data_IF_122684291295
#
_entry.id   IF_122684291295
#
_cell.length_a   1.000
_cell.length_b   1.000
_cell.length_c   1.000
_cell.angle_alpha   90.00
_cell.angle_beta   90.00
_cell.angle_gamma   90.00
#
_symmetry.space_group_name_H-M   'P 1'
#
loop_
_entity.id
_entity.type
_entity.pdbx_description
1 polymer ?
#
# COMPACT_ATOMS: atom_id res chain seq x y z
N UNK A 1 -22.70 25.42 3.94
CA UNK A 1 -21.28 26.01 3.93
C UNK A 1 -20.65 26.23 2.95
N UNK A 2 -20.60 25.15 2.63
CA UNK A 2 -20.36 24.21 1.05
C UNK A 2 -20.04 24.88 0.02
N UNK A 3 -21.21 25.63 -0.42
CA UNK A 3 -20.93 26.47 -1.09
C UNK A 3 -19.91 27.03 -1.54
N UNK A 4 -19.98 28.12 -0.86
CA UNK A 4 -18.61 29.23 -0.46
C UNK A 4 -17.14 28.80 -0.45
N UNK A 5 -17.05 27.64 0.41
CA UNK A 5 -16.05 27.10 -0.09
C UNK A 5 -15.53 26.88 -1.49
N UNK A 6 -16.22 25.97 -1.87
CA UNK A 6 -16.49 25.92 -3.11
C UNK A 6 -16.23 26.78 -4.23
N UNK A 7 -16.79 27.85 -4.16
CA UNK A 7 -16.26 29.21 -5.06
C UNK A 7 -15.33 29.52 -4.44
N UNK A 8 -14.53 29.51 -3.13
CA UNK A 8 -13.10 29.83 -3.04
C UNK A 8 -11.89 28.89 -3.32
N UNK A 9 -12.35 27.87 -3.34
CA UNK A 9 -11.47 26.61 -4.06
C UNK A 9 -11.21 26.72 -5.46
N UNK A 10 -12.20 27.45 -6.37
CA UNK A 10 -11.97 27.61 -7.70
C UNK A 10 -11.81 29.11 -8.07
N UNK A 11 -11.69 29.90 -7.15
CA UNK A 11 -11.29 31.04 -7.45
C UNK A 11 -10.09 31.04 -7.44
N UNK A 12 -9.83 30.28 -6.60
CA UNK A 12 -7.88 29.90 -6.05
C UNK A 12 -7.37 29.13 -6.71
N UNK A 13 -7.69 28.62 -7.76
CA UNK A 13 -7.45 26.93 -8.42
C UNK A 13 -6.87 25.46 -7.29
N UNK A 14 -7.67 25.78 -6.45
CA UNK A 14 -6.86 25.06 -5.71
C UNK A 14 -7.73 23.32 -5.58
N UNK A 15 -8.17 22.82 -6.94
CA UNK A 15 -9.21 22.16 -6.46
C UNK A 15 -7.96 20.61 -6.59
N UNK A 16 -6.42 20.76 -6.81
CA UNK A 16 -5.67 19.75 -7.19
C UNK A 16 -4.94 19.41 -5.60
N UNK A 17 -4.66 20.66 -4.79
CA UNK A 17 -4.17 20.67 -3.40
C UNK A 17 -5.13 20.60 -2.29
N UNK A 18 -6.75 20.17 -2.23
CA UNK A 18 -7.51 20.08 -1.20
C UNK A 18 -8.23 18.19 -1.40
N UNK A 19 -8.50 18.22 -0.30
CA UNK A 19 -8.94 17.80 0.51
C UNK A 19 -9.83 17.71 1.61
N UNK A 20 -11.16 16.83 1.40
CA UNK A 20 -12.17 17.01 2.34
C UNK A 20 -12.21 16.09 3.42
N UNK A 21 -11.84 16.38 4.76
CA UNK A 21 -12.40 15.20 5.94
C UNK A 21 -13.27 16.03 6.96
N UNK A 22 -14.48 15.16 7.08
CA UNK A 22 -15.80 15.27 7.98
C UNK A 22 -16.44 14.72 8.44
N UNK A 23 -16.68 14.92 9.84
CA UNK A 23 -17.94 13.78 10.26
C UNK A 23 -19.23 13.75 9.93
N UNK A 24 -19.38 14.84 9.13
CA UNK A 24 -20.94 15.00 8.50
C UNK A 24 -21.01 14.45 6.97
N UNK A 25 -21.92 13.40 7.28
CA UNK A 25 -22.03 12.75 5.71
C UNK A 25 -22.77 13.62 4.38
N UNK A 26 -24.16 14.06 4.71
CA UNK A 26 -24.55 15.20 4.28
C UNK A 26 -23.73 16.30 3.72
N UNK A 27 -22.65 17.06 3.95
CA UNK A 27 -21.70 17.75 4.09
C UNK A 27 -21.00 17.48 2.58
N UNK A 28 -20.45 16.10 3.06
CA UNK A 28 -19.75 15.73 2.30
C UNK A 28 -20.36 15.11 1.12
N UNK A 29 -21.55 14.42 0.81
CA UNK A 29 -22.73 14.46 -0.35
C UNK A 29 -22.48 14.97 -0.65
N UNK A 30 -23.07 17.06 -0.34
CA UNK A 30 -22.75 18.20 -0.92
C UNK A 30 -22.13 18.54 -1.92
N UNK A 31 -20.59 18.32 -1.34
CA UNK A 31 -19.54 18.59 -2.29
C UNK A 31 -19.20 18.02 -3.09
N UNK A 32 -19.84 16.43 -3.02
CA UNK A 32 -19.35 15.24 -4.20
C UNK A 32 -20.27 15.77 -5.35
N UNK A 33 -21.55 16.70 -4.91
CA UNK A 33 -21.81 17.48 -6.24
C UNK A 33 -21.57 18.59 -6.63
N UNK A 34 -20.38 19.85 -5.61
CA UNK A 34 -20.14 20.69 -6.29
C UNK A 34 -18.53 20.53 -6.71
N UNK A 35 -17.98 19.66 -6.30
CA UNK A 35 -16.48 19.30 -6.24
C UNK A 35 -16.24 17.80 -6.36
N UNK A 36 -16.78 17.54 -7.60
CA UNK A 36 -16.76 15.49 -7.89
C UNK A 36 -15.67 15.43 -7.63
N UNK A 37 -14.39 16.20 -8.42
CA UNK A 37 -13.00 15.34 -8.25
C UNK A 37 -12.08 15.57 -7.24
N UNK A 38 -12.47 16.58 -6.51
CA UNK A 38 -12.01 16.84 -4.82
C UNK A 38 -11.69 15.56 -3.90
N UNK A 39 -11.09 14.89 -3.37
CA UNK A 39 -11.08 13.81 -2.67
C UNK A 39 -12.00 14.11 -1.13
N UNK A 40 -12.48 13.19 -1.18
CA UNK A 40 -13.91 13.30 0.39
C UNK A 40 -13.26 12.39 1.42
N UNK A 41 -12.88 12.36 2.24
CA UNK A 41 -12.59 11.42 3.24
C UNK A 41 -13.78 11.63 4.49
N UNK A 42 -14.74 10.96 4.81
CA UNK A 42 -15.61 10.26 6.21
C UNK A 42 -14.39 10.25 7.02
N UNK A 43 -14.69 11.32 7.94
CA UNK A 43 -14.32 10.80 9.66
C UNK A 43 -15.42 9.81 10.38
N UNK A 44 -15.05 8.80 10.73
CA UNK A 44 -16.10 8.10 11.58
C UNK A 44 -15.74 7.39 12.89
N UNK A 45 -16.77 8.37 13.78
CA UNK A 45 -16.24 7.52 15.36
C UNK A 45 -17.00 6.63 15.70
N UNK A 46 -17.78 5.73 14.80
CA UNK A 46 -18.46 4.24 14.72
C UNK A 46 -18.07 3.66 13.46
N UNK A 47 -17.87 2.21 13.89
CA UNK A 47 -18.12 1.27 12.37
C UNK A 47 -19.37 1.65 11.92
N UNK A 48 -20.39 1.30 12.55
CA UNK A 48 -22.02 1.88 12.19
C UNK A 48 -22.34 2.71 11.49
N UNK A 49 -21.60 3.68 11.37
CA UNK A 49 -21.66 5.16 10.47
C UNK A 49 -21.42 4.70 8.86
N UNK A 50 -20.24 3.39 8.79
CA UNK A 50 -19.84 3.35 7.09
C UNK A 50 -21.30 2.81 6.57
N UNK A 51 -21.63 3.14 5.76
CA UNK A 51 -22.49 1.86 4.93
C UNK A 51 -22.43 2.25 3.82
N UNK A 52 -23.29 1.70 2.63
CA UNK A 52 -23.29 1.79 1.05
C UNK A 52 -23.84 2.85 0.53
N UNK A 53 -24.64 3.76 1.76
CA UNK A 53 -24.83 4.99 0.64
C UNK A 53 -23.63 5.88 1.13
N UNK A 54 -22.98 6.47 2.42
CA UNK A 54 -22.00 7.20 2.34
C UNK A 54 -20.75 6.78 1.57
N UNK A 55 -20.70 4.98 1.73
CA UNK A 55 -19.97 4.71 0.59
C UNK A 55 -19.83 5.18 -1.04
N UNK A 56 -21.05 5.61 -1.53
CA UNK A 56 -21.26 6.25 -2.64
C UNK A 56 -20.47 6.77 -3.34
N UNK A 57 -20.14 8.22 -2.20
CA UNK A 57 -20.08 9.66 -2.43
C UNK A 57 -18.32 10.09 -1.51
N UNK A 58 -18.27 9.21 -1.22
CA UNK A 58 -16.79 9.14 -0.40
C UNK A 58 -15.52 8.50 -1.39
N UNK A 59 -14.35 8.78 -1.02
CA UNK A 59 -13.20 8.06 -1.68
C UNK A 59 -12.27 7.78 -1.10
N UNK A 60 -12.71 7.64 0.74
CA UNK A 60 -11.88 7.59 2.00
C UNK A 60 -12.84 7.37 3.04
N UNK A 61 -12.21 6.31 4.22
CA UNK A 61 -12.53 6.63 5.34
C UNK A 61 -11.51 6.97 6.38
N UNK A 62 -12.10 7.95 7.69
CA UNK A 62 -10.85 8.08 8.74
C UNK A 62 -11.01 7.80 10.03
N UNK A 63 -10.60 6.63 10.30
CA UNK A 63 -10.91 5.41 11.24
C UNK A 63 -9.97 5.64 12.56
N UNK A 64 -10.13 5.88 13.79
CA UNK A 64 -9.39 5.76 15.15
C UNK A 64 -8.49 4.36 15.38
N UNK A 65 -7.51 5.08 15.22
CA UNK A 65 -6.70 3.77 15.49
C UNK A 65 -7.44 2.72 16.52
N UNK A 66 -7.86 3.18 17.67
CA UNK A 66 -8.50 1.74 18.21
C UNK A 66 -9.33 1.10 17.51
N UNK A 67 -10.63 1.28 17.08
CA UNK A 67 -11.60 0.86 15.73
C UNK A 67 -10.81 -0.33 15.05
N UNK A 68 -10.13 0.57 14.40
CA UNK A 68 -9.18 -0.49 12.96
C UNK A 68 -7.88 -1.28 13.61
N UNK A 69 -7.32 -0.72 15.01
CA UNK A 69 -6.65 -2.24 15.28
C UNK A 69 -7.07 -3.27 15.65
N UNK A 70 -8.68 -3.08 16.48
CA UNK A 70 -9.66 -4.25 16.73
C UNK A 70 -10.33 -4.72 15.45
N UNK A 71 -9.83 -4.27 14.42
CA UNK A 71 -10.50 -4.42 13.51
C UNK A 71 -9.96 -4.37 11.76
N UNK A 72 -8.64 -5.16 11.72
CA UNK A 72 -7.94 -5.31 10.54
C UNK A 72 -8.27 -5.38 9.35
N UNK A 73 -8.93 -6.37 9.13
CA UNK A 73 -9.46 -7.20 8.30
C UNK A 73 -10.69 -5.47 7.60
N UNK A 74 -11.28 -4.98 8.26
CA UNK A 74 -11.78 -3.39 7.46
C UNK A 74 -11.17 -2.65 6.78
N UNK A 75 -9.42 -2.55 6.31
CA UNK A 75 -8.70 -2.01 5.46
C UNK A 75 -8.76 -2.88 4.35
N UNK A 76 -8.92 -4.37 4.09
CA UNK A 76 -8.79 -4.82 2.81
C UNK A 76 -10.23 -4.99 2.18
N UNK A 77 -11.09 -4.99 2.99
CA UNK A 77 -12.84 -4.37 2.70
C UNK A 77 -12.93 -3.08 1.81
N UNK A 78 -12.61 -2.03 2.63
CA UNK A 78 -12.52 -0.86 2.39
C UNK A 78 -11.68 -0.77 1.08
N UNK A 79 -10.59 -1.01 0.76
CA UNK A 79 -10.00 -1.36 -0.32
C UNK A 79 -10.52 -1.90 -1.55
N UNK A 80 -10.88 -2.93 -0.90
CA UNK A 80 -11.86 -3.67 -2.24
C UNK A 80 -13.19 -2.87 -2.57
N UNK A 81 -13.38 -2.07 -2.14
CA UNK A 81 -14.09 -1.45 -2.47
C UNK A 81 -13.99 0.10 -3.36
N UNK A 82 -12.99 0.18 -3.65
CA UNK A 82 -11.66 1.07 -3.75
C UNK A 82 -11.68 2.42 -3.30
N UNK A 83 -11.86 2.05 -1.38
CA UNK A 83 -11.76 3.83 -0.75
C UNK A 83 -10.31 3.37 -0.10
N UNK A 84 -9.44 4.66 0.00
CA UNK A 84 -8.43 5.13 1.07
C UNK A 84 -9.07 4.90 2.28
N UNK A 85 -7.79 4.10 3.31
CA UNK A 85 -7.61 4.35 4.66
C UNK A 85 -6.95 5.28 5.63
N UNK A 86 -7.42 6.18 6.10
CA UNK A 86 -6.87 6.54 6.67
C UNK A 86 -6.70 6.50 8.22
N UNK A 87 -6.02 6.62 9.21
CA UNK A 87 -5.99 6.28 10.03
C UNK A 87 -5.39 7.64 11.08
N UNK A 88 -6.34 8.17 12.06
CA UNK A 88 -6.27 9.20 12.98
C UNK A 88 -5.96 8.09 14.88
N UNK A 89 -5.21 8.94 14.92
CA UNK A 89 -4.92 8.72 16.93
C UNK A 89 -5.31 9.96 17.80
N UNK A 90 -5.23 9.47 19.12
CA UNK A 90 -5.60 10.34 19.98
C UNK A 90 -4.70 10.52 20.50
N UNK A 91 -3.85 11.44 20.21
CA UNK A 91 -2.15 12.32 20.74
C UNK A 91 -1.26 11.44 21.34
N UNK A 92 -1.75 9.96 21.60
CA UNK A 92 -0.69 9.22 22.42
C UNK A 92 0.34 7.61 21.67
N UNK A 93 0.45 8.71 20.70
CA UNK A 93 1.11 7.22 19.71
C UNK A 93 2.26 6.24 20.09
N UNK A 94 2.05 5.23 20.63
CA UNK A 94 3.38 4.47 20.92
C UNK A 94 4.26 4.09 19.99
N UNK A 95 5.40 3.46 20.18
CA UNK A 95 5.99 2.56 19.13
C UNK A 95 5.26 1.38 18.58
N UNK A 96 4.74 1.09 19.77
CA UNK A 96 3.84 -0.51 19.36
C UNK A 96 2.86 -0.02 18.21
N UNK A 97 2.02 0.88 18.69
CA UNK A 97 0.79 1.51 17.23
C UNK A 97 1.72 1.91 16.14
N UNK A 98 2.49 2.76 15.95
CA UNK A 98 3.48 2.90 15.10
C UNK A 98 4.00 1.60 14.30
N UNK A 99 4.68 0.85 14.95
CA UNK A 99 5.08 -0.77 14.28
C UNK A 99 3.21 -1.00 13.73
N UNK A 100 2.53 -1.35 14.56
CA UNK A 100 1.44 -1.84 13.98
C UNK A 100 0.89 -1.06 12.51
N UNK A 101 0.91 0.14 12.26
CA UNK A 101 -0.13 1.08 11.28
C UNK A 101 1.13 1.25 10.69
N UNK A 102 2.53 1.14 10.14
CA UNK A 102 3.38 0.73 9.52
C UNK A 102 3.37 -0.53 8.90
N UNK A 103 3.07 -1.34 8.84
CA UNK A 103 3.13 -2.72 8.17
C UNK A 103 1.67 -3.21 7.82
N UNK A 104 0.41 -2.23 8.45
CA UNK A 104 -0.74 -2.72 7.65
C UNK A 104 -0.86 -1.92 6.49
N UNK A 105 -1.42 -2.12 5.29
CA UNK A 105 -2.18 -1.86 4.41
C UNK A 105 -2.68 -0.09 4.78
N UNK A 106 -2.37 0.89 5.49
CA UNK A 106 -3.03 1.81 5.50
C UNK A 106 -2.41 3.29 4.76
N UNK A 107 -3.71 4.15 4.40
CA UNK A 107 -2.87 4.97 3.00
C UNK A 107 -2.31 5.98 3.43
N UNK A 108 -2.51 6.48 4.55
CA UNK A 108 -2.07 7.67 5.36
C UNK A 108 -2.61 7.70 6.98
N UNK A 109 -1.48 8.36 7.69
CA UNK A 109 -1.96 8.72 9.09
C UNK A 109 -2.10 10.10 9.46
N UNK A 110 -3.14 10.62 10.03
CA UNK A 110 -3.38 11.56 10.70
C UNK A 110 -2.42 11.63 11.89
N UNK A 111 -1.25 12.79 12.43
CA UNK A 111 -0.62 12.38 13.69
C UNK A 111 -0.03 14.08 14.58
N UNK A 112 -0.36 14.08 14.98
CA UNK A 112 0.81 15.38 15.95
C UNK A 112 2.48 14.80 15.65
N UNK A 113 3.11 13.84 15.29
CA UNK A 113 3.97 13.70 15.53
C UNK A 113 4.51 13.01 14.12
N UNK A 114 4.60 13.78 13.40
CA UNK A 114 4.87 13.97 11.73
C UNK A 114 6.28 13.43 11.54
N UNK A 115 7.36 13.79 12.66
CA UNK A 115 8.84 13.80 12.16
C UNK A 115 8.65 12.23 12.28
N UNK A 116 7.78 11.69 13.44
CA UNK A 116 8.11 10.05 13.45
C UNK A 116 7.49 8.91 12.97
N UNK A 117 7.00 9.77 12.10
CA UNK A 117 5.64 8.96 10.91
C UNK A 117 6.85 9.00 10.05
N UNK A 118 7.44 9.83 9.55
CA UNK A 118 8.46 10.12 8.65
C UNK A 118 9.64 8.99 8.75
N UNK A 119 9.75 9.10 9.47
CA UNK A 119 10.91 8.24 10.26
C UNK A 119 10.60 6.56 10.26
N UNK A 120 9.70 6.36 10.68
CA UNK A 120 8.98 4.84 10.64
C UNK A 120 8.83 4.57 8.60
N UNK A 121 8.22 5.35 8.39
CA UNK A 121 7.92 5.08 6.59
C UNK A 121 9.46 5.13 6.16
N UNK A 122 10.82 6.12 6.39
CA UNK A 122 11.59 5.55 5.81
C UNK A 122 12.42 4.63 6.01
N UNK A 123 12.00 4.18 7.41
CA UNK A 123 12.58 2.63 7.86
C UNK A 123 11.76 1.48 7.18
N UNK A 124 10.61 1.55 6.84
CA UNK A 124 10.28 0.48 5.78
C UNK A 124 10.34 0.41 4.57
N UNK A 125 10.59 1.48 4.07
CA UNK A 125 11.47 1.49 2.65
C UNK A 125 12.50 1.14 2.26
N UNK A 126 13.50 1.19 3.36
CA UNK A 126 14.57 0.88 3.39
C UNK A 126 14.89 -0.26 3.41
N UNK A 127 14.23 -1.02 4.07
CA UNK A 127 13.69 -2.42 4.69
C UNK A 127 13.19 -3.54 3.09
N UNK A 128 11.76 -2.69 2.78
CA UNK A 128 11.63 -2.82 1.69
C UNK A 128 12.96 -2.97 0.27
N UNK A 129 13.72 -2.44 0.16
CA UNK A 129 14.83 -1.95 -0.93
C UNK A 129 16.19 -2.93 -0.11
N UNK A 130 16.49 -3.56 0.56
CA UNK A 130 17.08 -4.47 1.42
C UNK A 130 16.55 -5.83 0.88
N UNK A 131 15.31 -6.49 1.27
CA UNK A 131 14.70 -7.49 1.04
C UNK A 131 14.80 -7.65 -0.43
N UNK A 132 14.03 -6.60 -1.60
CA UNK A 132 14.25 -6.58 -2.72
C UNK A 132 15.58 -7.24 -3.36
N UNK A 133 16.90 -6.43 -2.91
CA UNK A 133 18.04 -6.47 -3.37
C UNK A 133 18.49 -8.17 -3.07
N UNK A 134 18.54 -8.50 -2.08
CA UNK A 134 18.68 -9.52 -1.39
C UNK A 134 18.35 -10.85 -1.93
N UNK A 135 16.94 -10.72 -2.54
CA UNK A 135 15.77 -11.61 -3.29
C UNK A 135 16.50 -11.17 -4.67
N UNK A 136 16.59 -10.66 -5.25
CA UNK A 136 17.78 -10.42 -6.72
C UNK A 136 19.21 -11.29 -6.41
N UNK A 137 20.03 -10.65 -5.80
CA UNK A 137 21.09 -11.50 -5.48
C UNK A 137 21.32 -13.26 -5.29
N UNK A 138 19.98 -13.60 -4.69
CA UNK A 138 19.52 -14.90 -4.59
C UNK A 138 19.17 -15.57 -6.01
N UNK A 139 18.26 -15.03 -6.68
CA UNK A 139 17.67 -15.12 -8.11
C UNK A 139 18.81 -15.45 -8.52
N UNK A 140 19.91 -14.51 -9.00
CA UNK A 140 20.86 -14.82 -9.58
C UNK A 140 21.81 -15.45 -9.41
N UNK A 141 21.76 -15.74 -7.87
CA UNK A 141 22.97 -17.07 -7.25
C UNK A 141 22.12 -18.43 -8.22
N UNK A 142 20.98 -18.57 -7.97
CA UNK A 142 20.49 -19.79 -8.59
C UNK A 142 20.72 -19.89 -10.20
N UNK A 143 20.38 -18.77 -10.78
CA UNK A 143 20.43 -19.15 -12.06
C UNK A 143 21.99 -19.18 -12.54
N UNK A 144 23.16 -19.12 -11.93
CA UNK A 144 24.51 -19.33 -12.18
C UNK A 144 24.34 -20.89 -11.67
N UNK A 145 23.80 -21.26 -10.60
CA UNK A 145 24.09 -22.67 -10.48
C UNK A 145 23.44 -23.62 -11.26
N UNK A 146 22.15 -23.09 -11.80
CA UNK A 146 21.59 -23.97 -13.02
C UNK A 146 22.14 -23.94 -13.96
N UNK A 147 22.92 -22.45 -15.04
CA UNK A 147 23.52 -22.66 -15.85
C UNK A 147 24.74 -23.46 -15.89
N UNK A 148 25.80 -23.58 -14.37
CA UNK A 148 26.80 -24.67 -14.31
C UNK A 148 26.49 -26.32 -14.30
N UNK A 149 25.35 -26.47 -13.67
CA UNK A 149 24.38 -28.07 -14.17
C UNK A 149 24.44 -28.51 -15.37
N UNK A 150 23.61 -27.04 -16.02
CA UNK A 150 23.53 -28.01 -17.69
C UNK A 150 24.70 -27.97 -18.36
N UNK A 151 25.64 -26.97 -18.17
CA UNK A 151 27.61 -27.06 -18.51
C UNK A 151 27.74 -28.30 -18.60
N UNK A 152 27.46 -28.96 -17.11
CA UNK A 152 28.06 -30.24 -16.85
C UNK A 152 27.39 -30.96 -17.38
N UNK A 153 26.00 -31.16 -17.39
CA UNK A 153 25.21 -31.99 -18.24
C UNK A 153 25.60 -31.95 -19.46
N UNK A 154 26.20 -31.08 -20.49
CA UNK A 154 26.52 -30.94 -21.61
C UNK A 154 27.94 -31.67 -22.31
N UNK A 155 29.21 -31.16 -20.89
CA UNK A 155 30.14 -31.91 -21.13
C UNK A 155 30.03 -33.57 -20.93
N UNK A 156 28.98 -33.91 -20.17
CA UNK A 156 29.40 -35.27 -19.84
C UNK A 156 28.55 -36.24 -21.03
N UNK A 157 27.67 -35.48 -21.55
CA UNK A 157 27.07 -36.19 -22.77
C UNK A 157 27.83 -36.06 -23.73
N UNK A 158 28.92 -35.11 -24.45
CA UNK A 158 29.51 -35.11 -25.09
C UNK A 158 31.19 -36.30 -24.66
N UNK A 159 31.32 -36.56 -23.29
CA UNK A 159 32.41 -37.14 -22.90
C UNK A 159 31.60 -38.44 -23.28
N UNK A 160 30.74 -39.15 -22.75
CA UNK A 160 29.48 -40.62 -23.25
C UNK A 160 29.53 -40.45 -25.25
N UNK A 161 29.36 -39.61 -25.81
CA UNK A 161 29.49 -39.72 -26.83
C UNK A 161 30.80 -40.13 -27.81
N UNK A 162 31.89 -39.56 -26.97
CA UNK A 162 33.05 -39.76 -27.55
C UNK A 162 33.82 -41.02 -27.04
N UNK A 163 33.05 -41.98 -25.96
CA UNK A 163 33.85 -43.12 -25.49
C UNK A 163 33.01 -43.99 -26.40
N UNK A 164 31.51 -43.67 -26.62
CA UNK A 164 30.75 -44.41 -27.57
C UNK A 164 31.69 -44.82 -29.32
N UNK A 165 31.74 -43.69 -29.48
CA UNK A 165 32.66 -43.45 -30.90
C UNK A 165 34.05 -44.39 -31.43
N UNK A 166 34.81 -43.98 -29.92
CA UNK A 166 36.22 -44.86 -29.80
C UNK A 166 35.75 -46.39 -30.01
N UNK A 167 35.05 -46.84 -29.30
CA UNK A 167 34.96 -47.94 -29.41
C UNK A 167 34.39 -48.74 -30.73
N UNK A 168 33.63 -48.04 -31.16
CA UNK A 168 33.42 -48.43 -32.43
C UNK A 168 34.15 -48.46 -34.01
N UNK A 169 35.10 -47.74 -34.05
CA UNK A 169 36.33 -47.84 -34.77
C UNK A 169 37.46 -48.91 -34.51
N UNK A 170 36.98 -49.67 -33.17
CA UNK A 170 38.37 -50.95 -32.93
C UNK A 170 37.64 -52.04 -32.87
N UNK A 171 36.67 -52.52 -33.99
CA UNK A 171 36.25 -53.69 -34.04
C UNK A 171 35.49 -53.93 -35.48
#
# INVERSE_FOLDING_TARGET
>A
MEQILANVIKKYHMENRVMFHSFSAPSLETLSKLLPKIPRIFIVGSLKRINFEVLSYVNGINISADLITQNPDLIQQLHKLHKKVYVWAEMDESPKLWNWLINNDIDAVVTNFPATAYRYNMAKKRLINLVLTKMQFFIVGLQKEFLKIHILRLKLIKNTFFTKYSRQQCR
#
